data_IF_050887264037
#
_entry.id   IF_050887264037
#
_cell.length_a   1.000
_cell.length_b   1.000
_cell.length_c   1.000
_cell.angle_alpha   90.00
_cell.angle_beta   90.00
_cell.angle_gamma   90.00
#
_symmetry.space_group_name_H-M   'P 1'
#
loop_
_entity.id
_entity.type
_entity.pdbx_description
1 polymer ?
#
# COMPACT_ATOMS: atom_id res chain seq x y z
N UNK A 1 17.38 10.14 -11.08
CA UNK A 1 16.40 9.79 -10.35
C UNK A 1 15.63 11.05 -10.12
N UNK A 2 14.45 11.38 -10.77
CA UNK A 2 13.03 12.22 -10.37
C UNK A 2 12.72 12.16 -9.49
N UNK A 3 13.16 13.18 -8.12
CA UNK A 3 12.45 12.85 -6.87
C UNK A 3 10.76 14.16 -7.34
N UNK A 4 9.79 13.06 -7.66
CA UNK A 4 8.25 13.39 -8.09
C UNK A 4 8.18 13.70 -6.71
N UNK A 5 7.75 14.79 -6.26
CA UNK A 5 7.06 15.83 -5.00
C UNK A 5 5.75 14.99 -5.21
N UNK A 6 5.07 14.81 -4.03
CA UNK A 6 3.96 14.34 -4.02
C UNK A 6 2.65 14.73 -5.07
N UNK A 7 2.89 15.89 -6.08
CA UNK A 7 1.84 16.72 -6.69
C UNK A 7 2.69 16.32 -8.30
N UNK A 8 1.88 15.66 -9.23
CA UNK A 8 2.58 15.59 -10.47
C UNK A 8 1.98 16.51 -11.25
N UNK A 9 2.44 17.49 -11.66
CA UNK A 9 2.33 19.06 -12.27
C UNK A 9 2.66 19.29 -13.99
N UNK A 10 1.87 19.36 -14.80
CA UNK A 10 1.77 19.28 -15.85
C UNK A 10 1.82 21.13 -16.55
N UNK A 11 1.96 21.55 -17.47
CA UNK A 11 1.43 22.70 -18.34
C UNK A 11 0.49 22.24 -19.95
N UNK A 12 -0.28 22.53 -20.17
CA UNK A 12 -1.15 23.08 -21.02
C UNK A 12 -0.44 23.95 -21.67
N UNK A 13 0.01 24.18 -23.14
CA UNK A 13 0.41 24.70 -23.94
C UNK A 13 -0.96 25.28 -24.80
N UNK A 14 -1.48 26.29 -25.26
CA UNK A 14 -2.37 26.71 -26.40
C UNK A 14 -1.45 27.02 -27.57
N UNK A 15 -1.47 26.17 -28.57
CA UNK A 15 -0.34 26.37 -29.91
C UNK A 15 -0.35 27.04 -30.60
N UNK A 16 -1.54 28.25 -30.63
CA UNK A 16 -1.74 29.28 -31.80
C UNK A 16 -0.85 30.49 -30.85
N UNK A 17 -1.21 30.70 -29.09
CA UNK A 17 -0.78 31.63 -28.82
C UNK A 17 1.12 31.49 -28.29
N UNK A 18 1.40 29.89 -27.65
CA UNK A 18 2.75 29.81 -27.73
C UNK A 18 2.43 29.93 -25.65
N UNK A 19 1.32 30.20 -25.19
CA UNK A 19 1.06 30.45 -23.99
C UNK A 19 0.59 29.78 -22.92
N UNK A 20 0.86 29.19 -21.64
CA UNK A 20 -0.30 28.31 -21.10
C UNK A 20 -1.41 28.74 -21.21
N UNK A 21 -2.35 27.67 -21.92
CA UNK A 21 -3.82 27.76 -21.45
C UNK A 21 -4.26 27.98 -19.80
N UNK A 22 -4.09 29.00 -19.23
CA UNK A 22 -4.66 29.95 -17.86
C UNK A 22 -5.81 28.97 -17.64
N UNK A 23 -7.05 28.72 -18.12
CA UNK A 23 -8.15 28.68 -17.99
C UNK A 23 -8.38 27.20 -17.49
N UNK A 24 -6.91 26.41 -17.48
CA UNK A 24 -7.19 25.25 -17.01
C UNK A 24 -6.75 25.05 -15.27
N UNK A 25 -6.37 26.73 -14.87
CA UNK A 25 -5.82 26.52 -13.91
C UNK A 25 -6.79 27.62 -12.90
N UNK A 26 -7.70 28.03 -13.02
CA UNK A 26 -9.04 28.66 -12.63
C UNK A 26 -10.14 27.96 -12.61
N UNK A 27 -10.48 27.84 -11.60
CA UNK A 27 -12.09 26.58 -11.28
C UNK A 27 -13.11 27.72 -11.72
N UNK A 28 -13.10 28.24 -11.83
CA UNK A 28 -14.45 29.32 -12.03
C UNK A 28 -15.10 29.15 -13.59
N UNK A 29 -13.74 28.75 -14.51
CA UNK A 29 -13.46 28.79 -15.95
C UNK A 29 -14.39 27.11 -16.14
N UNK A 30 -15.67 27.11 -16.32
CA UNK A 30 -16.52 25.92 -16.76
C UNK A 30 -16.97 25.51 -17.60
N UNK A 31 -16.53 26.41 -19.00
CA UNK A 31 -17.65 26.09 -20.28
C UNK A 31 -17.19 24.67 -20.94
N UNK A 32 -17.58 24.44 -21.40
CA UNK A 32 -17.13 22.60 -22.22
C UNK A 32 -16.34 22.60 -22.96
N UNK A 33 -15.50 23.29 -23.58
CA UNK A 33 -14.21 23.62 -24.38
C UNK A 33 -13.27 23.38 -23.04
N UNK A 34 -13.31 24.39 -22.08
CA UNK A 34 -12.52 24.09 -20.84
C UNK A 34 -12.45 22.91 -20.01
N UNK A 35 -13.66 22.22 -19.80
CA UNK A 35 -13.96 20.77 -19.12
C UNK A 35 -13.24 19.50 -19.90
N UNK A 36 -13.12 19.96 -21.20
CA UNK A 36 -12.42 18.93 -22.04
C UNK A 36 -11.35 18.92 -22.21
N UNK A 37 -10.76 20.00 -22.12
CA UNK A 37 -9.40 20.28 -21.80
C UNK A 37 -9.09 19.91 -20.72
N UNK A 38 -9.57 20.09 -19.38
CA UNK A 38 -9.39 19.50 -18.18
C UNK A 38 -9.50 18.06 -17.63
N UNK A 39 -10.33 17.52 -18.64
CA UNK A 39 -10.47 16.06 -18.54
C UNK A 39 -9.58 15.15 -19.28
N UNK A 40 -8.90 15.99 -20.16
CA UNK A 40 -8.02 15.37 -20.99
C UNK A 40 -6.36 15.39 -20.44
N UNK A 41 -6.00 16.63 -19.92
CA UNK A 41 -5.26 16.56 -18.74
C UNK A 41 -4.84 15.75 -17.83
N UNK A 42 -6.10 15.97 -16.99
CA UNK A 42 -6.31 14.51 -15.66
C UNK A 42 -5.88 13.12 -15.92
N UNK A 43 -6.37 12.86 -17.46
CA UNK A 43 -6.24 11.48 -18.26
C UNK A 43 -4.78 11.29 -18.36
N UNK A 44 -4.18 12.25 -18.88
CA UNK A 44 -2.83 11.96 -19.34
C UNK A 44 -2.15 12.09 -18.12
N UNK A 45 -2.13 13.03 -17.10
CA UNK A 45 -1.45 12.96 -15.58
C UNK A 45 -1.75 11.24 -14.88
N UNK A 46 -2.98 10.96 -14.92
CA UNK A 46 -3.22 9.50 -14.83
C UNK A 46 -2.65 8.47 -15.47
N UNK A 47 -2.29 8.31 -16.47
CA UNK A 47 -2.12 7.53 -17.41
C UNK A 47 -0.13 7.36 -17.00
N UNK A 48 0.47 9.11 -16.99
CA UNK A 48 1.54 8.87 -16.13
C UNK A 48 1.77 8.32 -14.93
N UNK A 49 1.01 8.84 -14.59
CA UNK A 49 1.45 8.20 -12.61
C UNK A 49 0.81 6.50 -13.02
N UNK A 50 0.24 6.23 -14.07
CA UNK A 50 -0.08 4.45 -13.57
C UNK A 50 1.19 3.75 -14.46
N UNK A 51 1.53 4.71 -15.29
CA UNK A 51 3.16 4.25 -15.81
C UNK A 51 4.49 3.91 -15.19
N UNK A 52 4.49 5.73 -14.58
CA UNK A 52 6.21 6.36 -14.61
C UNK A 52 5.77 5.31 -12.36
N UNK A 53 4.97 5.99 -12.09
CA UNK A 53 4.41 6.19 -9.77
C UNK A 53 4.29 4.90 -9.39
N UNK A 54 4.63 4.37 -8.48
CA UNK A 54 4.55 3.34 -7.69
C UNK A 54 3.77 4.23 -6.16
N UNK A 55 2.72 3.65 -6.23
CA UNK A 55 1.84 4.32 -4.40
C UNK A 55 2.92 3.86 -3.50
N UNK A 56 3.10 4.82 -2.96
CA UNK A 56 4.00 4.31 -1.47
C UNK A 56 2.86 4.82 -0.72
N UNK A 57 2.91 4.02 0.26
CA UNK A 57 1.64 3.62 1.48
C UNK A 57 2.48 3.26 2.90
N UNK A 58 3.25 3.33 2.85
CA UNK A 58 4.34 2.46 4.35
C UNK A 58 5.21 3.39 4.22
N UNK A 59 5.70 3.85 5.38
CA UNK A 59 7.40 4.40 5.46
C UNK A 59 8.49 3.42 4.89
N UNK A 60 8.67 2.24 5.04
CA UNK A 60 9.22 1.59 4.72
C UNK A 60 9.11 0.46 3.45
N UNK A 61 10.59 0.69 2.65
CA UNK A 61 11.17 -0.17 1.51
C UNK A 61 10.01 -1.02 1.01
N UNK A 62 10.28 -2.32 1.84
CA UNK A 62 10.17 -3.89 1.82
C UNK A 62 8.15 -3.65 1.86
N UNK A 63 8.28 -2.92 3.10
CA UNK A 63 6.30 -2.74 3.21
C UNK A 63 5.86 -2.22 1.98
N UNK A 64 6.51 -1.23 1.46
CA UNK A 64 5.65 -1.07 -0.10
C UNK A 64 5.64 -1.72 -1.07
N UNK A 65 7.22 -2.88 -1.38
CA UNK A 65 7.55 -3.41 -1.79
C UNK A 65 6.06 -4.92 -2.23
N UNK A 66 6.00 -5.32 -0.87
CA UNK A 66 4.97 -6.64 -0.69
C UNK A 66 3.62 -6.09 -0.65
N UNK A 67 3.22 -4.72 -0.75
CA UNK A 67 2.06 -4.36 -0.62
C UNK A 67 1.93 -4.28 -2.39
N UNK A 68 2.87 -4.02 -3.21
CA UNK A 68 2.87 -4.07 -4.51
C UNK A 68 2.77 -5.72 -5.09
N UNK A 69 3.31 -6.29 -4.80
CA UNK A 69 2.98 -8.01 -4.70
C UNK A 69 1.74 -8.70 -4.63
N UNK A 70 1.08 -7.90 -2.99
CA UNK A 70 0.11 -8.12 -3.04
C UNK A 70 -0.93 -7.86 -4.29
N UNK A 71 -0.83 -6.44 -4.50
CA UNK A 71 -1.83 -6.52 -5.52
C UNK A 71 -1.96 -6.80 -7.02
N UNK A 72 -0.47 -7.16 -7.35
CA UNK A 72 -0.08 -7.97 -8.76
C UNK A 72 -0.62 -9.30 -8.71
N UNK A 73 -0.90 -9.70 -6.81
CA UNK A 73 -1.38 -11.52 -7.31
C UNK A 73 -2.73 -11.19 -6.64
N UNK A 74 -3.42 -10.78 -6.19
CA UNK A 74 -5.13 -10.67 -5.55
C UNK A 74 -5.57 -9.50 -5.95
N UNK A 75 -5.08 -8.73 -6.68
CA UNK A 75 -6.11 -7.10 -6.92
C UNK A 75 -6.37 -6.60 -6.25
N UNK A 76 -6.10 -6.61 -4.50
CA UNK A 76 -6.34 -5.91 -3.53
C UNK A 76 -5.03 -4.55 -3.12
N UNK A 77 -5.45 -3.56 -2.51
CA UNK A 77 -4.63 -2.47 -2.16
C UNK A 77 -4.77 -2.26 -0.64
N UNK A 78 -4.48 -1.91 0.42
CA UNK A 78 -4.58 -1.52 1.71
C UNK A 78 -5.77 -0.59 2.20
N UNK A 79 -6.71 -1.38 2.33
CA UNK A 79 -7.29 -0.04 3.46
C UNK A 79 -6.55 0.34 4.36
N UNK A 80 -7.36 1.79 4.76
CA UNK A 80 -6.92 2.22 6.10
C UNK A 80 -8.32 2.96 7.10
N UNK A 81 -8.80 2.03 7.94
CA UNK A 81 -9.70 2.08 8.23
C UNK A 81 -9.88 2.93 9.96
N UNK A 82 -8.28 3.36 10.16
CA UNK A 82 -8.50 4.42 11.46
C UNK A 82 -7.93 5.84 10.81
N UNK A 83 -7.69 6.35 11.52
CA UNK A 83 -6.92 7.75 11.63
C UNK A 83 -5.22 7.79 11.27
N UNK A 84 -4.94 6.48 11.62
CA UNK A 84 -3.53 6.11 11.37
C UNK A 84 -2.81 5.37 10.48
N UNK A 85 -1.77 5.21 10.20
CA UNK A 85 -0.79 4.65 9.36
C UNK A 85 -0.95 2.83 9.05
N UNK A 86 -2.26 2.42 9.61
CA UNK A 86 -2.11 1.25 9.63
C UNK A 86 -3.02 0.09 8.51
N UNK A 87 -2.35 0.24 7.56
CA UNK A 87 -2.95 -0.61 6.27
C UNK A 87 -3.45 -2.18 6.61
N UNK A 88 -5.03 -2.13 6.14
CA UNK A 88 -5.97 -3.60 6.21
C UNK A 88 -5.79 -4.01 4.59
N UNK A 89 -5.35 -5.59 4.56
CA UNK A 89 -5.68 -6.54 3.38
C UNK A 89 -6.71 -7.25 3.49
N UNK A 90 -8.04 -7.14 2.68
CA UNK A 90 -9.27 -7.66 2.55
C UNK A 90 -9.43 -8.50 1.47
N UNK A 91 -10.04 -9.65 1.37
CA UNK A 91 -10.09 -10.58 0.71
C UNK A 91 -11.44 -9.89 0.31
N UNK A 92 -11.92 -9.48 -1.40
CA UNK A 92 -12.61 -8.95 -2.57
C UNK A 92 -14.02 -9.69 -2.07
N UNK A 93 -13.84 -10.94 -1.78
CA UNK A 93 -15.35 -11.56 -1.76
C UNK A 93 -16.15 -11.60 -0.25
N UNK A 94 -15.59 -11.45 0.52
CA UNK A 94 -15.40 -11.64 2.14
C UNK A 94 -15.15 -10.55 3.33
N UNK A 95 -14.83 -10.07 2.87
CA UNK A 95 -14.34 -8.97 3.35
C UNK A 95 -13.47 -8.84 4.87
N UNK A 96 -13.15 -10.30 4.39
CA UNK A 96 -12.29 -10.97 6.08
C UNK A 96 -10.68 -10.38 5.86
N UNK A 97 -9.73 -9.98 6.77
CA UNK A 97 -8.51 -9.26 6.52
C UNK A 97 -7.69 -10.96 6.18
N UNK A 98 -6.80 -10.82 5.69
CA UNK A 98 -5.37 -11.61 5.54
C UNK A 98 -4.65 -11.32 6.09
N UNK A 99 -4.25 -9.54 5.99
CA UNK A 99 -3.11 -9.16 6.54
C UNK A 99 -2.86 -7.29 7.31
N UNK A 100 -2.13 -7.28 7.83
CA UNK A 100 -2.42 -6.35 8.40
C UNK A 100 -0.95 -5.61 8.58
N UNK A 101 -0.36 -4.15 8.36
CA UNK A 101 0.48 -3.75 8.16
C UNK A 101 0.46 -2.59 9.20
N UNK A 102 1.24 -2.45 9.84
CA UNK A 102 1.54 -1.65 11.24
C UNK A 102 2.93 -0.82 11.14
N UNK A 103 2.80 0.39 12.06
CA UNK A 103 4.06 1.31 12.09
C UNK A 103 4.41 1.33 13.45
N UNK A 104 5.10 0.49 14.12
CA UNK A 104 5.24 0.60 15.62
C UNK A 104 6.73 0.67 15.80
N UNK A 105 6.94 0.86 17.53
CA UNK A 105 8.16 1.19 17.85
C UNK A 105 8.60 -0.60 18.31
N UNK A 106 10.11 -0.74 17.50
CA UNK A 106 10.77 -1.99 17.58
C UNK A 106 10.57 -2.64 19.06
N UNK A 107 11.10 -1.72 20.32
CA UNK A 107 10.61 -2.07 21.21
C UNK A 107 8.87 -3.49 21.72
N UNK A 108 8.17 -2.85 20.65
CA UNK A 108 6.65 -3.54 21.11
C UNK A 108 6.68 -4.87 20.61
N UNK A 109 7.92 -5.39 19.80
CA UNK A 109 8.06 -6.69 19.40
C UNK A 109 8.80 -7.37 20.68
N UNK A 110 10.24 -7.07 20.88
CA UNK A 110 10.96 -7.74 21.57
C UNK A 110 11.27 -7.28 23.17
N UNK A 111 10.84 -6.06 23.16
CA UNK A 111 10.69 -5.40 24.95
C UNK A 111 12.39 -5.44 25.07
N UNK A 112 13.47 -4.94 24.07
CA UNK A 112 14.89 -4.60 24.39
C UNK A 112 14.93 -3.23 24.58
N UNK A 113 14.29 -2.36 24.73
CA UNK A 113 14.18 -0.71 24.88
C UNK A 113 14.83 -0.12 24.01
N UNK A 114 14.33 -1.13 22.45
CA UNK A 114 14.96 -0.12 21.30
C UNK A 114 13.74 0.97 20.95
N UNK A 115 13.59 1.89 20.35
CA UNK A 115 12.58 2.73 20.29
C UNK A 115 12.78 3.21 18.38
N UNK A 116 13.60 2.47 17.79
CA UNK A 116 13.41 2.07 16.19
C UNK A 116 12.05 1.98 16.06
N UNK A 117 11.23 2.70 15.00
CA UNK A 117 10.02 2.44 14.50
C UNK A 117 10.19 1.39 12.82
N UNK A 118 9.40 0.41 12.83
CA UNK A 118 9.58 -0.51 11.61
C UNK A 118 7.93 -0.46 11.42
N UNK A 119 7.83 -0.85 10.04
CA UNK A 119 6.65 -1.43 9.54
C UNK A 119 6.70 -3.17 10.22
N UNK A 120 5.64 -3.60 10.47
CA UNK A 120 5.78 -5.15 10.91
C UNK A 120 4.38 -5.28 9.83
N UNK A 121 4.29 -6.61 9.39
CA UNK A 121 3.05 -6.81 8.90
C UNK A 121 2.43 -8.29 9.91
N UNK A 122 0.65 -8.24 9.99
CA UNK A 122 0.57 -9.80 11.06
C UNK A 122 -0.62 -10.21 9.63
N UNK A 123 -0.30 -11.58 9.95
CA UNK A 123 -0.62 -12.96 8.81
C UNK A 123 -1.19 -13.70 9.62
N UNK A 124 -2.26 -14.64 9.14
CA UNK A 124 -3.00 -15.28 9.60
C UNK A 124 -2.23 -16.59 9.75
N UNK A 125 -1.77 -17.19 10.55
CA UNK A 125 -1.06 -18.57 10.99
C UNK A 125 -1.62 -19.50 11.74
N UNK A 126 -1.60 -21.00 11.63
CA UNK A 126 -1.48 -21.98 12.53
C UNK A 126 -0.29 -22.55 13.02
N UNK A 127 0.54 -22.57 11.99
CA UNK A 127 2.09 -22.83 11.99
C UNK A 127 2.83 -22.00 13.67
N UNK A 128 3.87 -22.46 13.83
CA UNK A 128 5.09 -22.03 14.52
C UNK A 128 6.33 -21.48 14.06
N UNK A 129 7.25 -20.16 13.85
CA UNK A 129 7.97 -20.40 13.46
C UNK A 129 9.12 -19.85 14.17
N UNK A 130 10.27 -20.39 14.10
CA UNK A 130 11.41 -19.88 14.73
C UNK A 130 12.64 -19.60 14.24
N UNK A 131 12.17 -18.21 13.29
CA UNK A 131 13.02 -17.94 12.39
C UNK A 131 12.91 -16.48 12.88
N UNK A 132 14.95 -15.35 12.63
CA UNK A 132 14.26 -14.05 12.71
C UNK A 132 13.54 -12.96 11.63
N UNK A 133 13.13 -12.43 12.46
CA UNK A 133 12.19 -11.71 11.91
C UNK A 133 10.61 -12.06 11.70
N UNK A 134 10.33 -13.22 12.42
CA UNK A 134 8.87 -13.37 12.73
C UNK A 134 9.01 -13.42 14.47
N UNK A 135 7.90 -13.04 14.59
CA UNK A 135 7.50 -12.46 16.35
C UNK A 135 6.21 -13.15 16.55
N UNK A 136 5.46 -13.54 17.50
CA UNK A 136 4.22 -13.72 18.30
C UNK A 136 3.43 -12.16 17.87
N UNK A 137 2.54 -12.48 17.36
CA UNK A 137 1.55 -11.26 17.07
C UNK A 137 1.29 -10.24 17.68
N UNK A 138 2.12 -9.10 17.46
CA UNK A 138 1.45 -7.43 17.68
C UNK A 138 0.23 -7.57 17.60
N UNK A 139 -0.66 -6.59 18.92
CA UNK A 139 -2.20 -6.82 18.80
C UNK A 139 -3.27 -7.74 18.29
N UNK A 140 -2.25 -9.19 18.01
CA UNK A 140 -3.70 -9.89 17.64
C UNK A 140 -3.28 -11.40 18.31
N UNK A 141 -3.84 -12.16 18.21
CA UNK A 141 -4.34 -13.48 18.90
C UNK A 141 -2.99 -14.52 18.39
N UNK A 142 -1.58 -14.62 19.16
CA UNK A 142 -0.78 -15.31 18.99
C UNK A 142 -0.56 -16.67 18.95
N UNK A 143 -2.08 -17.18 19.20
CA UNK A 143 -2.45 -18.60 18.92
C UNK A 143 -2.79 -18.69 17.39
N UNK A 144 -2.69 -17.72 16.41
CA UNK A 144 -3.36 -17.95 15.29
C UNK A 144 -3.12 -16.65 13.92
N UNK A 145 -1.65 -16.10 14.64
CA UNK A 145 -1.32 -15.13 14.34
C UNK A 145 0.10 -14.90 14.40
N UNK A 146 0.97 -14.50 13.13
CA UNK A 146 2.25 -14.14 13.32
C UNK A 146 2.47 -12.93 12.72
N UNK A 147 3.41 -11.83 13.78
CA UNK A 147 3.92 -10.64 12.89
C UNK A 147 5.78 -10.72 12.17
N UNK A 148 5.48 -10.49 11.28
CA UNK A 148 6.52 -10.02 10.30
C UNK A 148 7.70 -8.78 10.49
N UNK A 149 8.81 -8.23 10.80
CA UNK A 149 9.49 -7.33 10.37
C UNK A 149 9.75 -7.07 9.03
N UNK A 150 8.90 -5.70 8.77
CA UNK A 150 9.17 -5.45 7.57
C UNK A 150 10.80 -4.46 6.92
N UNK A 151 11.51 -5.06 7.47
CA UNK A 151 12.82 -4.41 7.56
C UNK A 151 14.19 -4.65 6.58
N UNK A 152 14.00 -5.48 6.02
CA UNK A 152 14.31 -6.30 4.91
C UNK A 152 15.38 -7.71 5.47
N UNK A 153 15.55 -8.17 6.68
CA UNK A 153 15.78 -9.33 7.69
C UNK A 153 15.07 -10.40 7.02
N UNK A 154 13.62 -10.75 6.57
CA UNK A 154 13.08 -11.72 5.51
C UNK A 154 12.88 -11.15 4.36
N UNK A 155 13.54 -12.44 3.56
CA UNK A 155 12.95 -12.55 2.16
C UNK A 155 12.02 -11.86 1.86
N UNK A 156 11.31 -11.11 0.70
CA UNK A 156 10.24 -11.06 -0.21
C UNK A 156 9.52 -12.07 -0.66
N UNK A 157 10.19 -13.21 -0.49
CA UNK A 157 9.90 -14.38 -1.02
C UNK A 157 9.44 -15.29 -0.11
N UNK A 158 10.07 -15.01 0.89
CA UNK A 158 9.16 -16.22 2.24
C UNK A 158 7.82 -14.69 2.58
N UNK A 159 8.12 -14.01 2.67
CA UNK A 159 6.91 -13.20 3.38
C UNK A 159 5.62 -13.46 2.44
N UNK A 160 6.02 -13.34 0.79
CA UNK A 160 4.20 -13.34 0.13
C UNK A 160 4.13 -15.23 -0.10
N UNK A 161 5.20 -16.02 0.37
CA UNK A 161 4.79 -17.55 0.76
C UNK A 161 3.57 -17.38 1.91
N UNK A 162 4.29 -16.78 2.88
CA UNK A 162 3.21 -16.77 4.58
C UNK A 162 1.60 -15.62 3.94
N UNK A 163 1.88 -15.08 3.22
CA UNK A 163 1.00 -13.60 2.65
C UNK A 163 -0.39 -14.81 1.94
N UNK A 164 0.29 -15.77 1.01
CA UNK A 164 -0.35 -17.00 0.50
C UNK A 164 -0.98 -18.02 1.86
N UNK A 165 -0.40 -18.46 2.66
CA UNK A 165 -1.08 -19.42 3.77
C UNK A 165 -1.90 -18.34 4.19
N UNK A 166 -1.84 -16.94 4.54
CA UNK A 166 -2.50 -16.37 5.68
C UNK A 166 -3.80 -15.88 4.43
N UNK A 167 -3.50 -15.55 3.20
CA UNK A 167 -4.75 -15.87 2.35
C UNK A 167 -6.03 -16.62 2.37
N UNK A 168 -5.15 -17.71 2.29
CA UNK A 168 -5.81 -19.80 1.89
C UNK A 168 -6.32 -19.70 3.34
N UNK A 169 -6.28 -19.19 4.17
CA UNK A 169 -6.37 -19.57 5.78
C UNK A 169 -7.75 -19.13 5.97
N UNK A 170 -7.81 -17.68 5.43
CA UNK A 170 -9.00 -16.40 5.64
C UNK A 170 -9.75 -16.43 4.66
N UNK A 171 -10.05 -17.51 3.40
CA UNK A 171 -10.71 -17.50 1.85
C UNK A 171 -11.97 -17.80 2.72
N UNK A 172 -12.83 -17.77 1.82
CA UNK A 172 -14.43 -18.15 1.91
C UNK A 172 -14.39 -19.54 1.79
N UNK A 173 -14.38 -21.13 2.74
CA UNK A 173 -14.41 -22.49 2.22
C UNK A 173 -16.24 -22.54 1.29
N UNK A 174 -15.55 -22.93 0.09
CA UNK A 174 -16.92 -23.24 -0.48
C UNK A 174 -17.47 -24.45 0.20
N UNK A 175 -18.85 -24.05 -0.07
CA UNK A 175 -19.57 -25.15 0.78
C UNK A 175 -19.53 -26.19 -0.49
N UNK A 176 -19.22 -27.61 0.07
CA UNK A 176 -19.81 -28.77 -0.67
C UNK A 176 -21.20 -28.51 -1.09
#
# INVERSE_FOLDING_TARGET
VIEISDVLKGKVIDNFSNEEYMPLRIESFDGDFVCRVRDAYKDILKRIADICCTDVFFADNQANRITNRIFQTYGVKPDFPWKDDNGVFRHLDNNKWFSLIMYVKWDALLKDGNTRMVNIMNLKSEEHYDIDGIYPAYHMNHKSWISLALDDTLSDSLIMELVSKSYNLTRKKRRK
#
